data_IF_880920872485
#
_entry.id   IF_880920872485
#
_cell.length_a   1.000
_cell.length_b   1.000
_cell.length_c   1.000
_cell.angle_alpha   90.00
_cell.angle_beta   90.00
_cell.angle_gamma   90.00
#
_symmetry.space_group_name_H-M   'P 1'
#
loop_
_entity.id
_entity.type
_entity.pdbx_description
1 polymer ?
#
# COMPACT_ATOMS: atom_id res chain seq x y z
N UNK A 1 -10.06 8.42 14.72
CA UNK A 1 -10.68 7.16 14.26
C UNK A 1 -10.98 7.74 12.33
N UNK A 2 -10.43 8.30 11.43
CA UNK A 2 -11.15 8.82 10.37
C UNK A 2 -10.23 8.73 9.02
N UNK A 3 -8.85 7.92 9.64
CA UNK A 3 -8.03 8.09 8.59
C UNK A 3 -8.37 6.94 7.46
N UNK A 4 -9.14 5.59 7.94
CA UNK A 4 -9.48 4.74 6.78
C UNK A 4 -10.72 5.08 5.87
N UNK A 5 -11.53 5.29 6.38
CA UNK A 5 -12.46 6.34 5.90
C UNK A 5 -12.31 7.37 4.69
N UNK A 6 -11.29 8.01 5.37
CA UNK A 6 -10.65 8.86 4.14
C UNK A 6 -9.94 8.22 3.27
N UNK A 7 -8.71 7.22 3.33
CA UNK A 7 -7.89 6.46 2.39
C UNK A 7 -9.27 5.83 1.27
N UNK A 8 -10.74 4.88 2.13
CA UNK A 8 -10.64 4.51 0.86
C UNK A 8 -11.92 4.55 0.30
N UNK A 9 -12.71 5.43 1.60
CA UNK A 9 -14.40 5.82 1.82
C UNK A 9 -15.05 5.02 2.99
N UNK A 10 -15.89 5.71 3.23
CA UNK A 10 -16.97 5.24 4.32
C UNK A 10 -17.43 3.78 4.34
N UNK A 11 -18.13 3.58 3.24
CA UNK A 11 -18.54 2.42 2.44
C UNK A 11 -17.68 1.35 2.77
N UNK A 12 -16.32 1.77 2.10
CA UNK A 12 -15.18 0.64 1.95
C UNK A 12 -14.53 0.25 3.16
N UNK A 13 -14.32 1.11 4.08
CA UNK A 13 -13.21 0.81 4.85
C UNK A 13 -12.71 -0.50 5.48
N UNK A 14 -13.90 -1.04 5.57
CA UNK A 14 -13.34 -2.70 5.97
C UNK A 14 -12.96 -3.31 5.18
N UNK A 15 -13.03 -3.41 3.82
CA UNK A 15 -12.68 -3.77 2.45
C UNK A 15 -11.62 -3.55 2.28
N UNK A 16 -10.60 -2.34 2.49
CA UNK A 16 -9.56 -1.51 2.17
C UNK A 16 -8.98 -1.97 2.61
N UNK A 17 -9.12 -1.97 3.98
CA UNK A 17 -7.96 -2.59 5.34
C UNK A 17 -7.64 -3.76 4.86
N UNK A 18 -8.70 -4.41 4.89
CA UNK A 18 -8.38 -5.86 4.71
C UNK A 18 -7.36 -6.44 3.51
N UNK A 19 -8.09 -5.82 2.34
CA UNK A 19 -7.16 -5.61 0.80
C UNK A 19 -6.01 -5.37 1.46
N UNK A 20 -5.30 -4.12 2.34
CA UNK A 20 -4.10 -3.96 2.27
C UNK A 20 -3.49 -5.00 3.09
N UNK A 21 -3.92 -5.50 4.34
CA UNK A 21 -4.00 -6.92 4.74
C UNK A 21 -3.25 -8.05 3.76
N UNK A 22 -4.05 -8.77 3.00
CA UNK A 22 -3.84 -9.74 1.93
C UNK A 22 -3.12 -9.37 0.98
N UNK A 23 -2.49 -7.98 0.78
CA UNK A 23 -1.52 -7.67 -0.44
C UNK A 23 -0.08 -7.80 0.43
N UNK A 24 0.10 -7.50 1.88
CA UNK A 24 1.32 -7.75 2.77
C UNK A 24 1.23 -9.04 3.10
N UNK A 25 0.37 -10.24 3.07
CA UNK A 25 0.47 -11.27 2.93
C UNK A 25 1.13 -12.19 2.14
N UNK A 26 0.67 -11.71 0.82
CA UNK A 26 0.82 -12.10 -0.51
C UNK A 26 2.64 -11.68 -1.16
N UNK A 27 2.33 -10.70 -0.77
CA UNK A 27 3.85 -9.79 -1.05
C UNK A 27 5.20 -10.56 0.04
N UNK A 28 4.77 -10.68 1.20
CA UNK A 28 6.04 -11.19 2.39
C UNK A 28 5.45 -12.69 3.40
N UNK A 29 6.48 -13.69 2.39
CA UNK A 29 6.06 -14.92 3.13
C UNK A 29 6.31 -15.15 4.74
N UNK A 30 7.33 -14.17 5.25
CA UNK A 30 7.42 -13.90 6.72
C UNK A 30 6.37 -12.94 7.54
N UNK A 31 5.64 -12.46 6.93
CA UNK A 31 4.73 -11.68 7.54
C UNK A 31 3.62 -12.42 8.18
N UNK A 32 3.35 -11.90 9.48
CA UNK A 32 2.65 -13.06 10.43
C UNK A 32 1.73 -11.45 10.92
N UNK A 33 1.20 -10.69 10.10
CA UNK A 33 0.16 -9.70 11.03
C UNK A 33 0.89 -8.66 11.93
N UNK A 34 0.56 -8.00 12.54
CA UNK A 34 0.88 -6.90 13.63
C UNK A 34 0.18 -5.49 13.38
N UNK A 35 0.59 -4.67 13.58
CA UNK A 35 0.32 -3.18 13.99
C UNK A 35 0.44 -2.25 13.05
N UNK A 36 -0.37 -1.68 12.04
CA UNK A 36 0.12 -0.81 11.26
C UNK A 36 -0.18 1.01 11.61
N UNK A 37 0.83 1.60 11.27
CA UNK A 37 1.14 3.06 11.59
C UNK A 37 0.45 3.51 10.17
N UNK A 38 -0.46 4.65 10.06
CA UNK A 38 -1.08 5.63 9.17
C UNK A 38 -0.58 6.82 8.96
N UNK A 39 -0.17 6.94 7.27
CA UNK A 39 0.52 8.37 7.22
C UNK A 39 -0.41 8.93 6.43
N UNK A 40 -0.12 10.26 6.89
CA UNK A 40 -1.07 11.27 5.42
C UNK A 40 0.51 12.47 5.37
N UNK A 41 0.77 12.72 4.40
CA UNK A 41 1.32 13.48 3.93
C UNK A 41 0.98 14.87 3.50
N UNK A 42 2.10 15.73 3.74
CA UNK A 42 1.43 17.29 3.42
C UNK A 42 1.09 17.58 2.29
N UNK A 43 1.60 16.53 1.06
CA UNK A 43 1.00 16.36 -0.59
C UNK A 43 -0.03 15.88 -0.82
N UNK A 44 -0.54 15.45 0.56
CA UNK A 44 -1.97 14.71 0.65
C UNK A 44 -2.15 12.86 0.55
N UNK A 45 -1.07 12.69 0.06
CA UNK A 45 -0.90 11.27 -0.04
C UNK A 45 -1.23 10.50 1.37
N UNK A 46 -1.98 8.89 1.06
CA UNK A 46 -2.87 8.57 2.23
C UNK A 46 -1.83 7.04 2.04
N UNK A 47 -1.45 6.31 2.98
CA UNK A 47 -1.12 4.94 2.92
C UNK A 47 -1.05 4.66 4.18
N UNK A 48 -0.88 3.24 4.52
CA UNK A 48 -0.03 2.62 5.30
C UNK A 48 0.67 1.39 5.42
N UNK A 49 1.49 1.61 6.78
CA UNK A 49 2.70 0.51 6.60
C UNK A 49 2.82 0.18 7.84
N UNK A 50 3.04 -1.41 7.90
CA UNK A 50 3.39 -2.48 8.88
C UNK A 50 4.37 -1.70 10.09
N UNK A 51 4.11 -1.49 10.86
CA UNK A 51 4.73 -1.52 12.42
C UNK A 51 5.63 -2.70 12.92
N UNK A 52 6.57 -3.44 11.41
CA UNK A 52 7.05 -4.87 11.99
C UNK A 52 9.00 -4.29 11.77
N UNK A 53 9.44 -5.65 11.22
CA UNK A 53 10.92 -5.35 11.39
C UNK A 53 11.46 -4.13 10.32
N UNK A 54 12.43 -3.57 10.54
CA UNK A 54 12.56 -2.32 9.60
C UNK A 54 13.38 -2.53 8.29
N UNK A 55 13.52 -4.29 8.11
CA UNK A 55 13.25 -3.96 6.57
C UNK A 55 12.66 -5.68 6.16
N UNK A 56 12.17 -5.73 5.02
CA UNK A 56 11.18 -6.73 4.89
C UNK A 56 11.45 -7.31 3.79
N UNK A 57 11.34 -9.17 3.51
CA UNK A 57 11.78 -9.75 2.22
C UNK A 57 10.11 -9.50 1.37
N UNK A 58 10.25 -8.85 0.19
CA UNK A 58 8.91 -9.08 -0.43
C UNK A 58 9.33 -9.63 -2.07
N UNK A 59 8.46 -10.72 -1.99
CA UNK A 59 8.42 -11.22 -3.44
C UNK A 59 6.64 -11.19 -3.79
N UNK A 60 6.88 -10.48 -5.49
CA UNK A 60 5.25 -10.25 -6.04
C UNK A 60 5.76 -11.28 -7.15
N UNK A 61 4.78 -12.37 -7.68
CA UNK A 61 4.68 -13.94 -8.35
C UNK A 61 4.18 -12.25 -9.83
N UNK A 62 3.40 -11.79 -9.88
CA UNK A 62 2.81 -11.10 -11.06
C UNK A 62 3.58 -10.91 -12.10
N UNK A 63 4.97 -10.03 -11.49
CA UNK A 63 6.16 -9.60 -12.77
C UNK A 63 7.29 -10.58 -12.20
N UNK A 64 7.27 -11.00 -11.20
CA UNK A 64 8.88 -11.74 -10.77
C UNK A 64 9.54 -10.90 -9.75
N UNK A 65 9.37 -10.10 -9.11
CA UNK A 65 10.21 -9.17 -8.70
C UNK A 65 10.11 -9.84 -7.01
N UNK A 66 11.65 -10.12 -6.51
CA UNK A 66 12.14 -10.02 -5.65
C UNK A 66 12.89 -9.14 -5.11
N UNK A 67 12.67 -8.32 -3.62
CA UNK A 67 13.84 -7.68 -3.25
C UNK A 67 13.50 -7.68 -1.48
N UNK A 68 14.46 -7.10 -1.15
CA UNK A 68 14.32 -6.06 0.39
C UNK A 68 14.42 -5.15 0.93
N UNK A 69 13.34 -4.33 1.34
CA UNK A 69 13.12 -3.22 1.53
C UNK A 69 12.97 -2.86 2.56
N UNK A 70 12.10 -1.59 3.37
CA UNK A 70 11.88 -1.00 4.50
C UNK A 70 10.58 -1.59 4.63
N UNK A 71 9.89 -1.20 6.19
CA UNK A 71 8.44 -1.65 6.03
C UNK A 71 7.42 -0.52 5.69
N UNK A 72 8.30 0.98 5.05
CA UNK A 72 7.39 1.63 4.49
C UNK A 72 7.16 1.74 3.31
N UNK A 73 8.16 1.38 2.35
CA UNK A 73 8.20 0.91 1.31
C UNK A 73 7.30 -0.36 1.24
N UNK A 74 7.10 -1.28 1.87
CA UNK A 74 6.42 -2.66 1.93
C UNK A 74 5.31 -1.72 1.90
N UNK A 75 4.62 -0.72 2.55
CA UNK A 75 3.04 -0.57 3.12
C UNK A 75 2.92 0.31 2.00
N UNK A 76 3.55 0.90 1.00
CA UNK A 76 3.23 2.13 0.15
C UNK A 76 2.98 0.75 -1.04
N UNK A 77 3.69 -0.41 -1.15
CA UNK A 77 3.45 -1.12 -2.21
C UNK A 77 1.82 -1.44 -1.88
N UNK A 78 2.02 -2.49 -0.57
CA UNK A 78 0.67 -3.00 -0.34
C UNK A 78 -0.46 -2.23 -0.44
N UNK A 79 -0.43 -1.05 0.00
CA UNK A 79 -1.55 0.17 0.04
C UNK A 79 -1.84 0.77 -2.00
N UNK A 80 -0.67 0.36 -2.72
CA UNK A 80 -0.72 1.00 -4.38
C UNK A 80 -1.49 -0.39 -4.73
N UNK A 81 -1.37 -1.58 -4.19
CA UNK A 81 -2.31 -2.82 -4.81
C UNK A 81 -3.54 -2.79 -4.51
N UNK A 82 -4.01 -2.46 -3.23
CA UNK A 82 -5.52 -2.35 -2.77
C UNK A 82 -5.91 -1.45 -3.53
N UNK A 83 -5.53 0.17 -3.73
CA UNK A 83 -6.25 0.87 -4.51
C UNK A 83 -6.73 0.88 -5.53
N UNK A 84 -4.78 0.25 -6.08
CA UNK A 84 -4.99 0.07 -7.61
C UNK A 84 -6.43 -1.06 -8.26
N UNK A 85 -6.41 -2.82 -7.34
CA UNK A 85 -7.38 -3.57 -7.34
C UNK A 85 -8.87 -3.08 -6.72
N UNK A 86 -8.91 -2.38 -6.02
CA UNK A 86 -10.10 -1.83 -5.40
C UNK A 86 -11.04 -0.79 -6.54
N UNK A 87 -10.05 0.12 -6.87
CA UNK A 87 -10.68 0.95 -8.06
C UNK A 87 -11.08 0.30 -9.31
N UNK A 88 -10.44 -0.96 -9.59
CA UNK A 88 -11.21 -1.39 -10.68
C UNK A 88 -12.33 -2.26 -10.34
N UNK A 89 -12.42 -2.70 -9.20
CA UNK A 89 -13.29 -3.70 -8.41
C UNK A 89 -14.64 -2.89 -8.42
N UNK A 90 -14.75 -1.41 -7.63
CA UNK A 90 -16.10 -0.65 -7.23
C UNK A 90 -16.08 0.20 -8.42
N UNK A 91 -17.39 0.50 -8.86
CA UNK A 91 -17.63 1.11 -9.13
C UNK A 91 -18.00 2.51 -8.76
N UNK A 92 -17.74 3.95 -8.71
CA UNK A 92 -18.11 5.07 -8.32
C UNK A 92 -17.08 5.82 -7.31
N UNK A 93 -15.70 4.65 -6.90
CA UNK A 93 -14.93 4.62 -6.34
C UNK A 93 -13.71 5.73 -7.16
N UNK A 94 -13.83 6.70 -7.66
CA UNK A 94 -12.66 7.41 -8.38
C UNK A 94 -12.11 8.16 -7.27
N UNK A 95 -12.14 8.44 -6.29
CA UNK A 95 -11.17 8.72 -5.31
C UNK A 95 -10.03 7.56 -4.94
N UNK A 96 -9.97 6.50 -5.33
CA UNK A 96 -9.22 5.39 -4.78
C UNK A 96 -7.80 5.60 -6.15
N UNK A 97 -8.51 5.75 -7.40
CA UNK A 97 -7.34 6.51 -8.11
C UNK A 97 -7.06 7.61 -8.26
N UNK A 98 -7.63 8.53 -7.23
CA UNK A 98 -6.37 9.71 -7.17
C UNK A 98 -5.51 9.73 -6.27
N UNK A 99 -6.22 8.71 -4.85
CA UNK A 99 -5.51 8.57 -4.00
C UNK A 99 -4.30 7.52 -4.57
N UNK A 100 -4.09 6.31 -5.38
CA UNK A 100 -3.38 5.70 -6.27
C UNK A 100 -2.46 6.74 -6.90
N UNK A 101 -2.57 7.71 -7.33
CA UNK A 101 -1.87 8.52 -7.72
C UNK A 101 -0.97 9.32 -7.83
N UNK A 102 -2.00 10.25 -6.33
CA UNK A 102 -0.91 10.88 -4.94
C UNK A 102 0.25 10.08 -4.42
N UNK A 103 -0.23 8.56 -3.74
CA UNK A 103 0.75 7.73 -3.40
C UNK A 103 1.85 7.37 -4.25
N UNK A 104 1.52 7.33 -5.48
CA UNK A 104 2.47 7.04 -6.74
C UNK A 104 3.26 8.03 -6.98
N UNK A 105 2.91 9.54 -6.96
CA UNK A 105 3.80 10.38 -6.59
C UNK A 105 4.84 10.81 -6.00
N UNK A 106 4.32 10.71 -4.44
CA UNK A 106 5.35 10.58 -3.12
C UNK A 106 5.76 9.27 -3.15
N UNK A 107 5.80 8.12 -3.92
CA UNK A 107 6.66 6.97 -3.75
C UNK A 107 7.95 7.33 -4.84
N UNK A 108 7.62 8.43 -5.23
CA UNK A 108 8.70 8.87 -6.61
C UNK A 108 9.95 9.66 -6.12
N UNK A 109 9.50 9.60 -4.59
CA UNK A 109 10.50 10.92 -3.71
C UNK A 109 11.31 9.88 -2.31
N UNK A 110 10.34 8.77 -2.34
CA UNK A 110 10.95 8.02 -1.27
C UNK A 110 12.36 7.20 -1.75
N UNK A 111 13.15 6.86 -0.67
CA UNK A 111 14.62 6.45 -0.56
C UNK A 111 14.78 4.77 -1.03
N UNK A 112 13.57 4.23 -1.24
CA UNK A 112 13.41 2.63 -2.17
C UNK A 112 12.74 3.40 -3.18
N UNK A 113 12.44 4.10 -4.01
CA UNK A 113 11.66 4.13 -4.89
C UNK A 113 11.60 3.68 -5.93
N UNK A 114 12.98 2.99 -6.09
CA UNK A 114 13.34 2.10 -7.60
C UNK A 114 12.71 0.82 -6.94
N UNK A 115 12.88 0.64 -6.18
CA UNK A 115 12.27 -0.81 -5.95
C UNK A 115 10.79 -0.86 -5.73
N UNK A 116 10.44 -0.12 -5.40
CA UNK A 116 8.79 0.59 -4.98
C UNK A 116 8.22 0.09 -6.50
N UNK A 117 8.70 1.06 -7.49
CA UNK A 117 8.43 0.98 -8.74
C UNK A 117 8.53 -0.52 -9.47
N UNK A 118 9.84 -1.02 -9.46
CA UNK A 118 10.63 -2.40 -9.38
C UNK A 118 8.54 -3.63 -9.17
N UNK A 119 8.54 -3.00 -8.07
CA UNK A 119 7.01 -4.26 -7.28
C UNK A 119 5.96 -4.26 -7.68
N UNK A 120 5.58 -2.70 -8.60
CA UNK A 120 4.11 -2.54 -9.17
C UNK A 120 4.31 -2.60 -10.64
N UNK A 121 5.33 -3.04 -11.21
CA UNK A 121 5.38 -2.70 -12.49
C UNK A 121 4.85 -3.93 -13.55
#
# INVERSE_FOLDING_TARGET
>A
MEFLPKLFGTSLTIIGENSVYTFMEQLCSDYNGGFWQFFETDDGALYMAPDGPARMKLAWDGNGFEGEMSNDAAGIIATLFALSHMSMAFRGADQLAEHYHRLLDFAAEHEDSRMIFAAID
#
